data_IF_819162180137
#
_entry.id   IF_819162180137
#
_cell.length_a   1.000
_cell.length_b   1.000
_cell.length_c   1.000
_cell.angle_alpha   90.00
_cell.angle_beta   90.00
_cell.angle_gamma   90.00
#
_symmetry.space_group_name_H-M   'P 1'
#
loop_
_entity.id
_entity.type
_entity.pdbx_description
1 polymer ?
#
# COMPACT_ATOMS: atom_id res chain seq x y z
N UNK A 1 -3.39 -30.45 -39.93
CA UNK A 1 -2.24 -29.26 -40.24
C UNK A 1 -2.09 -28.95 -38.55
N UNK A 2 -0.80 -29.81 -38.17
CA UNK A 2 0.32 -29.60 -37.07
C UNK A 2 -0.20 -28.21 -36.21
N UNK A 3 -1.09 -28.56 -35.12
CA UNK A 3 -0.84 -27.13 -34.35
C UNK A 3 0.13 -27.36 -33.52
N UNK A 4 1.68 -26.74 -34.20
CA UNK A 4 2.73 -25.94 -33.52
C UNK A 4 2.56 -25.76 -31.73
N UNK A 5 2.64 -26.69 -31.27
CA UNK A 5 2.44 -26.33 -29.92
C UNK A 5 4.01 -25.13 -29.31
N UNK A 6 3.77 -24.32 -29.40
CA UNK A 6 4.54 -23.19 -28.94
C UNK A 6 4.80 -23.08 -27.76
N UNK A 7 5.97 -23.68 -27.19
CA UNK A 7 6.53 -23.91 -25.99
C UNK A 7 6.53 -22.82 -25.11
N UNK A 8 5.59 -23.53 -23.44
CA UNK A 8 4.62 -22.18 -23.03
C UNK A 8 5.95 -21.31 -22.77
N UNK A 9 7.24 -21.78 -22.37
CA UNK A 9 8.49 -20.87 -22.69
C UNK A 9 8.66 -19.86 -23.01
N UNK A 10 8.33 -19.83 -24.62
CA UNK A 10 8.15 -18.61 -25.38
C UNK A 10 7.19 -17.73 -25.34
N UNK A 11 6.25 -17.80 -24.22
CA UNK A 11 5.25 -16.63 -24.30
C UNK A 11 5.03 -16.17 -22.89
N UNK A 12 6.39 -16.29 -22.55
CA UNK A 12 6.61 -15.37 -21.11
C UNK A 12 7.53 -14.42 -21.22
N UNK A 13 7.09 -13.15 -21.40
CA UNK A 13 8.21 -12.02 -22.03
C UNK A 13 9.59 -11.94 -20.59
N UNK A 14 9.68 -12.67 -19.43
CA UNK A 14 10.40 -12.14 -18.34
C UNK A 14 11.57 -12.79 -18.65
N UNK A 15 11.74 -13.77 -19.79
CA UNK A 15 12.73 -14.39 -20.04
C UNK A 15 13.80 -13.61 -20.73
N UNK A 16 13.09 -13.45 -22.44
CA UNK A 16 13.20 -13.21 -23.66
C UNK A 16 12.21 -12.26 -24.07
N UNK A 17 12.75 -11.05 -24.17
CA UNK A 17 11.19 -9.88 -24.55
C UNK A 17 11.54 -10.14 -25.98
N UNK A 18 12.62 -10.26 -27.03
CA UNK A 18 12.44 -10.07 -28.12
C UNK A 18 12.40 -11.29 -28.57
N UNK A 19 12.28 -12.43 -28.07
CA UNK A 19 11.66 -13.73 -28.50
C UNK A 19 10.11 -13.64 -27.84
N UNK A 20 9.75 -13.13 -27.17
CA UNK A 20 8.37 -13.09 -27.30
C UNK A 20 7.45 -12.09 -28.32
N UNK A 21 8.15 -10.73 -28.45
CA UNK A 21 7.61 -10.01 -29.57
C UNK A 21 7.90 -10.71 -30.47
N UNK A 22 8.75 -11.82 -30.93
CA UNK A 22 8.64 -12.26 -32.30
C UNK A 22 7.40 -13.59 -32.48
N UNK A 23 7.43 -14.04 -31.16
CA UNK A 23 6.63 -15.08 -31.47
C UNK A 23 4.87 -14.71 -31.64
N UNK A 24 4.79 -13.48 -30.71
CA UNK A 24 3.29 -12.90 -31.11
C UNK A 24 3.38 -12.27 -32.36
N UNK A 25 4.54 -11.49 -32.63
CA UNK A 25 4.21 -11.35 -34.26
C UNK A 25 3.61 -12.27 -35.16
N UNK A 26 4.26 -13.78 -34.78
CA UNK A 26 4.07 -14.62 -35.84
C UNK A 26 2.60 -14.81 -35.91
N UNK A 27 1.35 -14.79 -34.36
CA UNK A 27 -0.29 -14.81 -34.93
C UNK A 27 -1.05 -13.61 -35.91
N UNK A 28 -1.56 -14.97 -36.72
CA UNK A 28 -2.15 -14.00 -37.69
C UNK A 28 -3.38 -12.45 -36.88
N UNK A 29 -2.88 -11.77 -38.16
CA UNK A 29 -4.37 -10.95 -37.55
C UNK A 29 -5.90 -11.08 -37.84
N UNK A 30 -6.88 -11.27 -37.22
CA UNK A 30 -8.33 -11.76 -37.50
C UNK A 30 -8.64 -10.73 -38.29
N UNK A 31 -9.29 -10.58 -38.96
CA UNK A 31 -10.20 -9.94 -39.71
C UNK A 31 -11.89 -9.73 -39.14
N UNK A 32 -12.64 -8.91 -39.33
CA UNK A 32 -13.96 -8.66 -38.33
C UNK A 32 -15.13 -9.32 -38.22
N UNK A 33 -14.70 -9.78 -39.66
CA UNK A 33 -15.87 -11.24 -39.66
C UNK A 33 -14.98 -12.69 -38.15
N UNK A 34 -13.95 -13.33 -39.10
CA UNK A 34 -13.50 -13.73 -37.76
C UNK A 34 -13.76 -13.82 -36.37
N UNK A 35 -13.18 -12.23 -35.83
CA UNK A 35 -13.06 -11.98 -34.56
C UNK A 35 -14.22 -11.90 -34.13
N UNK A 36 -15.43 -11.58 -34.83
CA UNK A 36 -17.12 -12.11 -34.50
C UNK A 36 -17.57 -13.36 -33.86
N UNK A 37 -17.08 -14.28 -35.23
CA UNK A 37 -17.52 -15.66 -34.77
C UNK A 37 -16.59 -16.09 -33.76
N UNK A 38 -16.12 -15.76 -33.40
CA UNK A 38 -14.84 -16.29 -31.90
C UNK A 38 -15.53 -15.31 -31.19
N UNK A 39 -16.00 -14.11 -31.13
CA UNK A 39 -16.13 -13.66 -29.94
C UNK A 39 -17.81 -14.39 -29.75
N UNK A 40 -18.50 -14.16 -30.81
CA UNK A 40 -20.23 -15.05 -30.66
C UNK A 40 -20.06 -16.85 -29.73
N UNK A 41 -19.02 -17.45 -30.28
CA UNK A 41 -18.82 -18.66 -30.06
C UNK A 41 -18.20 -18.82 -28.21
N UNK A 42 -17.44 -17.56 -28.07
CA UNK A 42 -17.16 -17.35 -26.57
C UNK A 42 -18.28 -16.92 -25.42
N UNK A 43 -19.41 -15.80 -26.45
CA UNK A 43 -20.16 -15.26 -25.57
C UNK A 43 -20.88 -16.07 -25.22
N UNK A 44 -21.75 -17.05 -26.25
CA UNK A 44 -22.71 -18.46 -26.03
C UNK A 44 -22.62 -19.46 -25.75
N UNK A 45 -21.43 -20.09 -25.67
CA UNK A 45 -21.06 -20.94 -25.70
C UNK A 45 -19.81 -21.49 -24.78
N UNK A 46 -19.58 -20.16 -24.06
CA UNK A 46 -18.31 -20.23 -23.24
C UNK A 46 -17.19 -21.25 -23.63
N UNK A 47 -16.76 -21.31 -24.73
CA UNK A 47 -15.61 -21.88 -25.55
C UNK A 47 -14.68 -21.05 -25.46
N UNK A 48 -13.42 -21.62 -24.33
CA UNK A 48 -12.23 -21.33 -24.26
C UNK A 48 -10.97 -21.43 -24.47
N UNK A 49 -11.50 -22.23 -26.13
CA UNK A 49 -10.35 -22.15 -26.88
C UNK A 49 -10.87 -20.98 -28.11
N UNK A 50 -12.04 -20.66 -28.33
CA UNK A 50 -11.94 -19.44 -28.81
C UNK A 50 -11.86 -17.89 -28.19
N UNK A 51 -12.04 -18.00 -26.91
CA UNK A 51 -11.08 -16.70 -26.11
C UNK A 51 -10.24 -16.42 -26.28
N UNK A 52 -9.05 -18.07 -25.88
CA UNK A 52 -7.91 -18.04 -26.10
C UNK A 52 -6.96 -17.43 -27.58
N UNK A 53 -7.24 -17.76 -28.47
CA UNK A 53 -7.24 -17.39 -29.49
C UNK A 53 -7.83 -15.75 -30.05
N UNK A 54 -8.91 -15.43 -29.47
CA UNK A 54 -9.17 -14.16 -29.36
C UNK A 54 -7.60 -13.17 -28.71
N UNK A 55 -7.20 -13.58 -27.26
CA UNK A 55 -5.93 -12.89 -26.53
C UNK A 55 -4.68 -13.26 -27.30
N UNK A 56 -4.44 -14.32 -27.65
CA UNK A 56 -3.03 -14.45 -28.85
C UNK A 56 -2.75 -13.74 -29.80
N UNK A 57 -4.21 -13.55 -30.67
CA UNK A 57 -4.13 -12.73 -32.25
C UNK A 57 -4.16 -11.24 -31.77
N UNK A 58 -4.83 -10.97 -30.51
CA UNK A 58 -4.60 -9.12 -29.85
C UNK A 58 -3.72 -8.94 -29.05
N UNK A 59 -2.38 -10.18 -28.51
CA UNK A 59 -1.10 -9.63 -28.05
C UNK A 59 -0.43 -8.30 -29.06
N UNK A 60 -0.22 -8.75 -30.02
CA UNK A 60 0.62 -7.29 -30.99
C UNK A 60 0.19 -5.84 -30.42
N UNK A 61 -1.32 -5.57 -30.36
CA UNK A 61 -1.68 -4.83 -29.93
C UNK A 61 -1.39 -4.02 -28.66
N UNK A 62 -1.38 -4.95 -27.81
CA UNK A 62 -0.76 -4.93 -26.03
C UNK A 62 0.41 -4.38 -26.16
N UNK A 63 1.52 -5.00 -27.02
CA UNK A 63 3.32 -5.17 -26.92
C UNK A 63 3.11 -3.28 -27.40
N UNK A 64 2.43 -3.19 -28.61
CA UNK A 64 2.53 -1.99 -29.34
C UNK A 64 2.05 -0.41 -28.07
N UNK A 65 0.89 -1.01 -27.40
CA UNK A 65 -0.14 0.38 -26.92
C UNK A 65 1.56 0.13 -25.43
N UNK A 66 1.89 -0.76 -24.81
CA UNK A 66 3.02 -0.61 -23.82
C UNK A 66 4.32 0.01 -23.75
N UNK A 67 4.24 0.01 -25.09
CA UNK A 67 5.75 0.66 -26.08
C UNK A 67 5.41 2.28 -25.52
N UNK A 68 4.61 2.50 -25.74
CA UNK A 68 4.14 3.83 -25.42
C UNK A 68 4.24 4.62 -23.73
N UNK A 69 4.46 3.62 -22.93
CA UNK A 69 4.38 3.91 -21.47
C UNK A 69 6.26 3.84 -21.40
N UNK A 70 7.33 3.50 -21.83
CA UNK A 70 8.14 2.50 -21.50
C UNK A 70 9.14 4.21 -21.04
N UNK A 71 8.69 5.09 -21.11
CA UNK A 71 8.96 6.47 -20.34
C UNK A 71 9.03 6.32 -19.37
N UNK A 72 8.55 5.54 -18.29
CA UNK A 72 7.69 5.66 -16.85
C UNK A 72 9.06 5.32 -16.04
N UNK A 73 10.09 4.29 -16.72
CA UNK A 73 11.26 3.82 -16.21
C UNK A 73 11.00 1.87 -15.83
N UNK A 74 10.06 1.64 -15.72
CA UNK A 74 9.38 0.20 -14.82
C UNK A 74 9.81 -0.55 -16.51
N UNK A 75 9.78 -1.97 -16.24
CA UNK A 75 9.95 -3.17 -17.54
C UNK A 75 9.06 -3.22 -18.27
N UNK A 76 9.35 -3.80 -19.33
CA UNK A 76 8.55 -2.94 -20.46
C UNK A 76 7.79 -4.69 -20.34
N UNK A 77 8.51 -5.46 -20.20
CA UNK A 77 8.06 -7.37 -19.89
C UNK A 77 6.96 -7.17 -18.88
N UNK A 78 6.51 -6.46 -17.69
CA UNK A 78 5.82 -6.34 -16.85
C UNK A 78 4.62 -5.84 -17.28
N UNK A 79 4.89 -4.40 -17.89
CA UNK A 79 3.85 -3.31 -18.45
C UNK A 79 2.75 -4.53 -19.40
N UNK A 80 3.42 -5.41 -20.19
CA UNK A 80 3.31 -6.08 -21.34
C UNK A 80 2.50 -7.40 -20.84
N UNK A 81 2.72 -7.93 -19.78
CA UNK A 81 1.92 -8.88 -18.74
C UNK A 81 0.40 -8.04 -18.34
N UNK A 82 0.64 -7.02 -17.73
CA UNK A 82 -0.37 -6.16 -17.28
C UNK A 82 -1.54 -5.85 -18.15
N UNK A 83 -1.06 -5.33 -19.11
CA UNK A 83 -1.98 -5.27 -20.52
C UNK A 83 -2.25 -6.21 -21.11
N UNK A 84 -1.85 -7.37 -20.74
CA UNK A 84 -2.34 -8.83 -21.06
C UNK A 84 -3.26 -9.49 -20.35
N UNK A 85 -3.23 -8.84 -18.58
CA UNK A 85 -4.56 -9.25 -17.46
C UNK A 85 -5.52 -7.87 -18.40
N UNK A 86 -4.82 -7.31 -18.70
CA UNK A 86 -6.60 -5.88 -19.20
C UNK A 86 -6.72 -6.57 -20.31
N UNK A 87 -6.77 -7.14 -21.26
CA UNK A 87 -6.57 -7.99 -22.58
C UNK A 87 -8.47 -9.17 -22.17
N UNK A 88 -7.53 -9.90 -21.35
CA UNK A 88 -8.60 -11.00 -20.93
C UNK A 88 -9.66 -10.40 -19.96
N UNK A 89 -9.16 -9.55 -19.66
CA UNK A 89 -10.77 -8.75 -18.58
C UNK A 89 -11.91 -8.44 -19.91
N UNK A 90 -11.13 -7.25 -20.62
CA UNK A 90 -12.04 -6.96 -21.96
C UNK A 90 -12.57 -7.98 -22.69
N UNK A 91 -11.71 -9.45 -22.87
CA UNK A 91 -12.27 -10.18 -23.56
C UNK A 91 -13.85 -10.84 -22.61
N UNK A 92 -13.51 -11.04 -21.55
CA UNK A 92 -14.50 -11.86 -20.66
C UNK A 92 -15.84 -11.22 -21.04
N UNK A 93 -15.81 -9.82 -20.82
CA UNK A 93 -16.76 -8.38 -20.99
C UNK A 93 -17.09 -7.96 -22.53
N UNK A 94 -16.35 -8.73 -23.33
CA UNK A 94 -16.65 -8.49 -24.84
C UNK A 94 -17.86 -8.75 -25.01
N UNK A 95 -19.08 -7.79 -25.57
CA UNK A 95 -20.20 -7.97 -26.17
C UNK A 95 -20.03 -8.21 -27.65
N UNK A 96 -20.40 -9.25 -28.71
CA UNK A 96 -20.09 -8.97 -29.82
C UNK A 96 -21.73 -8.40 -30.47
N UNK A 97 -22.64 -8.39 -29.89
CA UNK A 97 -23.86 -7.61 -30.55
C UNK A 97 -23.55 -6.30 -30.82
N UNK A 98 -22.58 -5.60 -30.20
CA UNK A 98 -22.48 -4.04 -29.91
C UNK A 98 -21.93 -3.21 -31.27
N UNK A 99 -21.40 -4.90 -32.10
CA UNK A 99 -20.79 -4.23 -33.54
C UNK A 99 -19.78 -3.45 -33.13
N UNK A 100 -18.93 -3.22 -32.43
CA UNK A 100 -17.63 -2.52 -31.80
C UNK A 100 -16.68 -3.69 -31.94
N UNK A 101 -15.41 -2.64 -32.63
CA UNK A 101 -14.33 -3.70 -33.01
C UNK A 101 -13.20 -4.49 -31.72
N UNK A 102 -12.89 -5.76 -31.10
CA UNK A 102 -12.51 -5.71 -30.09
C UNK A 102 -11.18 -4.88 -29.13
N UNK A 103 -10.46 -4.60 -30.51
CA UNK A 103 -9.68 -3.58 -30.12
C UNK A 103 -9.92 -2.29 -29.77
N UNK A 104 -11.17 -1.72 -30.13
CA UNK A 104 -11.69 -0.32 -29.41
C UNK A 104 -12.21 -0.44 -28.38
N UNK A 105 -12.80 -1.77 -27.75
CA UNK A 105 -13.16 -1.77 -26.59
C UNK A 105 -11.95 -2.17 -25.09
N UNK A 106 -10.67 -3.41 -25.72
CA UNK A 106 -9.90 -3.37 -25.05
C UNK A 106 -9.06 -2.52 -25.02
N UNK A 107 -9.10 -1.26 -25.93
CA UNK A 107 -7.71 -0.17 -25.50
C UNK A 107 -8.03 0.58 -23.91
N UNK A 108 -9.21 0.64 -23.79
CA UNK A 108 -9.71 1.16 -22.38
C UNK A 108 -9.54 -0.06 -20.87
N UNK A 109 -9.23 -1.11 -21.06
CA UNK A 109 -8.94 -2.41 -20.15
C UNK A 109 -7.62 -2.61 -19.66
N UNK A 110 -6.98 -2.67 -21.06
CA UNK A 110 -5.38 -2.19 -21.41
C UNK A 110 -4.75 -1.14 -20.44
N UNK A 111 -5.03 -0.22 -20.87
CA UNK A 111 -4.65 0.82 -20.34
C UNK A 111 -4.96 1.37 -18.82
N UNK A 112 -5.95 1.25 -18.51
CA UNK A 112 -6.35 1.04 -17.42
C UNK A 112 -5.34 -0.01 -16.65
N UNK A 113 -5.53 -1.47 -16.90
CA UNK A 113 -4.38 -2.06 -16.13
C UNK A 113 -2.92 -1.78 -15.77
N UNK A 114 -2.29 -1.13 -17.65
CA UNK A 114 -1.14 -0.61 -17.19
C UNK A 114 -0.75 0.65 -16.59
N UNK A 115 -2.08 1.53 -16.77
CA UNK A 115 -2.03 3.05 -15.63
C UNK A 115 -1.96 2.80 -14.17
N UNK A 116 -3.08 1.81 -13.98
CA UNK A 116 -2.76 1.00 -12.66
C UNK A 116 -1.31 0.51 -11.72
N UNK A 117 -0.62 -0.15 -12.80
CA UNK A 117 0.76 -0.80 -12.65
C UNK A 117 1.31 0.02 -12.21
N UNK A 118 1.79 1.19 -13.39
CA UNK A 118 2.81 2.34 -13.40
C UNK A 118 2.44 2.80 -11.83
N UNK A 119 1.33 3.42 -11.54
CA UNK A 119 0.80 3.97 -10.45
C UNK A 119 1.71 3.84 -8.84
N UNK A 120 1.43 2.29 -8.88
CA UNK A 120 1.75 1.55 -7.87
C UNK A 120 2.99 1.01 -7.52
N UNK A 121 3.99 1.48 -9.29
CA UNK A 121 5.31 0.90 -9.03
C UNK A 121 6.14 1.46 -9.44
N UNK A 122 5.65 2.84 -9.68
CA UNK A 122 6.68 4.15 -9.92
C UNK A 122 7.50 4.36 -8.91
N UNK A 123 7.04 4.47 -7.95
CA UNK A 123 8.28 4.84 -6.43
C UNK A 123 7.68 3.93 -5.52
N UNK A 124 8.70 4.00 -4.60
CA UNK A 124 8.15 3.23 -3.27
C UNK A 124 7.31 3.96 -2.57
N UNK A 125 6.63 5.13 -2.08
CA UNK A 125 5.77 5.80 -2.52
C UNK A 125 4.61 5.95 -3.17
N UNK A 126 3.62 5.95 -3.06
CA UNK A 126 2.24 6.50 -3.95
C UNK A 126 2.53 7.58 -3.83
N UNK A 127 2.69 8.26 -5.16
CA UNK A 127 3.20 9.68 -5.57
C UNK A 127 1.56 10.07 -5.95
N UNK A 128 -0.04 9.47 -6.39
CA UNK A 128 -0.75 9.71 -7.19
C UNK A 128 -1.83 9.13 -6.25
N UNK A 129 -2.52 9.48 -5.17
CA UNK A 129 -3.50 8.77 -4.34
C UNK A 129 -5.25 9.03 -4.44
N UNK A 130 -5.00 10.39 -5.10
CA UNK A 130 -6.67 10.82 -5.32
C UNK A 130 -6.62 10.87 -6.86
N UNK A 131 -7.63 11.09 -7.18
CA UNK A 131 -8.67 11.22 -8.78
C UNK A 131 -7.70 12.29 -9.67
N UNK A 132 -7.51 13.28 -8.95
CA UNK A 132 -7.23 14.66 -9.27
C UNK A 132 -5.66 14.67 -9.55
N UNK A 133 -4.93 13.79 -8.94
CA UNK A 133 -3.48 13.62 -8.96
C UNK A 133 -3.20 12.06 -9.87
N UNK A 134 -3.91 11.44 -9.89
CA UNK A 134 -3.70 10.79 -11.06
C UNK A 134 -3.76 11.13 -12.60
N UNK A 135 -4.82 11.99 -12.41
CA UNK A 135 -4.83 12.52 -13.79
C UNK A 135 -3.22 13.52 -14.32
N UNK A 136 -3.13 14.31 -13.18
CA UNK A 136 -1.80 14.88 -13.20
C UNK A 136 -0.68 14.13 -13.26
N UNK A 137 -0.66 13.30 -12.77
CA UNK A 137 0.81 12.20 -12.83
C UNK A 137 0.47 12.12 -14.49
N UNK A 138 -0.14 11.75 -15.19
CA UNK A 138 0.01 11.10 -16.56
C UNK A 138 -0.14 12.38 -17.46
N UNK A 139 -0.80 13.36 -17.38
CA UNK A 139 -0.57 14.62 -18.50
C UNK A 139 -0.13 16.12 -18.34
N UNK A 140 0.77 16.16 -17.00
CA UNK A 140 1.81 17.19 -16.40
C UNK A 140 2.66 17.30 -17.19
N UNK A 141 3.77 16.08 -17.67
CA UNK A 141 4.49 16.12 -18.03
C UNK A 141 4.01 16.45 -20.18
N UNK A 142 3.12 16.71 -20.39
CA UNK A 142 2.85 16.48 -21.69
C UNK A 142 2.36 18.45 -22.60
N UNK A 143 1.89 18.48 -20.76
CA UNK A 143 1.23 19.92 -20.66
C UNK A 143 2.67 21.07 -20.38
N UNK A 144 3.79 20.33 -20.13
CA UNK A 144 4.93 21.08 -20.09
C UNK A 144 5.78 21.61 -21.70
N UNK A 145 5.63 22.53 -21.83
CA UNK A 145 6.47 23.54 -22.83
C UNK A 145 8.30 23.39 -22.54
N UNK A 146 8.65 23.51 -21.01
CA UNK A 146 9.73 23.82 -20.66
C UNK A 146 10.11 22.62 -19.96
N UNK A 147 11.41 22.25 -19.32
CA UNK A 147 11.54 21.14 -18.63
C UNK A 147 12.04 21.74 -17.02
N UNK A 148 11.94 23.02 -16.84
CA UNK A 148 11.56 23.60 -15.51
C UNK A 148 10.55 23.51 -14.98
N UNK A 149 10.43 24.07 -13.70
CA UNK A 149 9.06 24.35 -13.13
C UNK A 149 8.04 25.19 -14.32
N UNK A 150 6.74 24.98 -13.60
CA UNK A 150 6.22 25.63 -13.90
C UNK A 150 5.64 27.11 -13.43
N UNK A 151 5.49 27.84 -14.14
CA UNK A 151 5.54 29.18 -13.73
C UNK A 151 3.66 29.32 -13.49
N UNK A 152 3.40 30.83 -12.43
CA UNK A 152 2.07 30.87 -11.76
C UNK A 152 0.91 30.85 -13.09
N UNK A 153 1.46 31.33 -14.33
CA UNK A 153 0.32 31.29 -15.40
C UNK A 153 0.08 30.01 -15.75
N UNK A 154 1.24 29.33 -16.68
CA UNK A 154 1.06 27.60 -16.72
C UNK A 154 0.66 26.63 -15.73
N UNK A 155 0.64 26.95 -14.28
CA UNK A 155 0.18 26.41 -13.23
C UNK A 155 -1.39 26.41 -13.41
N UNK A 156 -1.32 28.02 -13.59
CA UNK A 156 -3.37 27.87 -13.66
C UNK A 156 -3.94 27.61 -15.45
N UNK A 157 -2.93 27.53 -15.74
CA UNK A 157 -3.78 27.26 -17.22
C UNK A 157 -4.00 25.74 -17.48
N UNK A 158 -2.53 24.84 -16.97
CA UNK A 158 -2.98 23.01 -16.34
C UNK A 158 -3.97 22.91 -15.61
N UNK A 159 -4.70 23.80 -14.44
CA UNK A 159 -5.54 23.62 -13.84
C UNK A 159 -6.47 23.67 -14.56
N UNK A 160 -6.95 24.46 -15.45
CA UNK A 160 -7.92 24.90 -16.02
C UNK A 160 -8.21 24.08 -17.07
N UNK A 161 -7.04 23.24 -17.58
CA UNK A 161 -7.29 22.71 -18.29
C UNK A 161 -7.94 21.21 -18.18
N UNK A 162 -7.17 20.87 -17.39
CA UNK A 162 -7.42 19.42 -16.12
C UNK A 162 -8.60 19.15 -14.93
N UNK A 163 -9.37 20.74 -15.15
CA UNK A 163 -10.24 21.06 -14.06
C UNK A 163 -9.92 20.47 -12.73
N UNK A 164 -8.45 20.78 -12.19
CA UNK A 164 -8.04 20.59 -10.64
C UNK A 164 -7.62 22.06 -10.50
N UNK A 165 -7.43 21.88 -8.88
CA UNK A 165 -7.23 22.89 -8.12
C UNK A 165 -5.65 23.56 -8.62
N UNK A 166 -5.02 24.66 -8.61
CA UNK A 166 -3.77 24.82 -9.00
C UNK A 166 -2.65 24.62 -7.78
N UNK A 167 -3.10 24.47 -6.68
CA UNK A 167 -2.36 24.03 -5.21
C UNK A 167 -2.06 22.20 -5.51
N UNK A 168 -2.75 21.93 -5.99
CA UNK A 168 -2.72 20.41 -6.57
C UNK A 168 -1.88 20.35 -7.43
N UNK A 169 -1.83 21.12 -8.94
CA UNK A 169 -0.49 21.18 -9.54
C UNK A 169 1.10 21.07 -9.30
N UNK A 170 0.54 22.29 -8.39
CA UNK A 170 2.04 22.78 -7.54
C UNK A 170 2.79 21.92 -6.79
N UNK A 171 1.87 21.10 -6.40
CA UNK A 171 2.03 19.69 -5.41
C UNK A 171 3.07 18.26 -5.46
N UNK A 172 1.82 18.57 -7.18
CA UNK A 172 1.89 17.27 -7.44
C UNK A 172 3.66 17.14 -8.24
N UNK A 173 3.50 18.52 -8.46
CA UNK A 173 5.12 18.57 -9.76
C UNK A 173 6.15 18.56 -8.59
N UNK A 174 5.82 19.07 -7.79
CA UNK A 174 6.85 18.99 -6.28
C UNK A 174 7.38 17.21 -6.16
N UNK A 175 6.17 16.27 -6.19
CA UNK A 175 6.57 15.04 -5.89
C UNK A 175 6.90 14.44 -6.83
N UNK A 176 6.51 14.91 -8.48
CA UNK A 176 7.10 13.97 -9.34
C UNK A 176 8.43 14.57 -9.67
N UNK A 177 9.04 15.72 -9.11
CA UNK A 177 10.35 16.27 -9.83
C UNK A 177 11.21 15.40 -8.21
N UNK A 178 11.02 15.14 -7.06
CA UNK A 178 10.91 14.47 -5.81
C UNK A 178 12.17 13.30 -6.47
N UNK A 179 13.18 13.09 -5.42
CA UNK A 179 13.86 11.43 -5.81
C UNK A 179 13.67 10.62 -4.72
N UNK A 180 13.67 9.19 -4.81
CA UNK A 180 13.97 8.43 -3.20
C UNK A 180 15.67 8.53 -3.26
N UNK A 181 15.50 8.93 -2.12
CA UNK A 181 16.98 8.48 -1.39
C UNK A 181 17.25 7.64 -0.96
N UNK A 182 18.41 6.62 -1.22
CA UNK A 182 18.57 5.50 -0.41
C UNK A 182 19.11 5.41 0.70
N UNK A 183 18.13 4.72 1.60
CA UNK A 183 18.27 4.72 3.16
C UNK A 183 20.00 4.70 3.75
N UNK A 184 20.78 3.55 3.46
CA UNK A 184 21.95 3.45 3.54
C UNK A 184 22.88 4.53 2.60
N UNK A 185 23.94 4.97 3.21
CA UNK A 185 24.86 5.49 2.04
C UNK A 185 25.83 4.53 1.16
N UNK A 186 25.78 5.14 0.10
CA UNK A 186 26.87 4.46 -0.76
C UNK A 186 28.13 4.34 -0.51
N UNK A 187 29.35 3.41 0.27
CA UNK A 187 30.76 3.87 -0.02
C UNK A 187 31.12 4.02 -0.81
N UNK A 188 31.40 4.89 -0.89
CA UNK A 188 31.83 5.48 -2.31
C UNK A 188 33.35 5.98 -1.96
N UNK A 189 34.39 5.14 -1.91
CA UNK A 189 35.76 4.98 -1.75
C UNK A 189 36.49 6.18 -2.66
N UNK A 190 35.90 6.79 -3.06
CA UNK A 190 36.66 8.26 -4.12
C UNK A 190 35.43 9.22 -4.25
N UNK A 191 35.99 10.34 -3.46
CA UNK A 191 35.53 12.14 -3.60
C UNK A 191 35.15 12.52 -2.19
N UNK A 192 35.10 14.09 -2.84
CA UNK A 192 34.96 15.11 -1.33
C UNK A 192 32.89 14.99 -1.43
N UNK A 193 32.44 14.36 -2.11
CA UNK A 193 31.03 14.61 -2.09
C UNK A 193 30.30 13.56 -1.01
N UNK A 194 30.43 13.69 0.31
CA UNK A 194 30.05 12.89 1.57
C UNK A 194 28.90 13.14 1.52
N UNK A 195 27.78 12.37 0.97
CA UNK A 195 25.88 12.80 1.07
C UNK A 195 25.68 12.03 2.51
N UNK A 196 25.51 12.82 3.23
CA UNK A 196 25.13 11.82 4.69
C UNK A 196 24.16 11.27 4.57
N UNK A 197 23.98 9.78 4.56
CA UNK A 197 22.72 8.86 4.27
C UNK A 197 21.18 9.28 5.58
N UNK A 198 20.29 8.77 5.24
CA UNK A 198 19.02 9.09 6.16
C UNK A 198 19.26 8.04 7.62
N UNK A 199 19.85 6.90 7.24
CA UNK A 199 20.74 5.75 8.36
C UNK A 199 21.37 6.53 9.31
N UNK A 200 22.16 7.61 8.97
CA UNK A 200 22.96 8.05 9.59
C UNK A 200 23.12 9.79 11.20
N UNK A 201 21.47 10.12 10.21
CA UNK A 201 20.92 11.17 11.25
C UNK A 201 19.77 11.24 11.89
N UNK A 202 18.56 10.05 11.30
CA UNK A 202 17.84 9.31 11.36
C UNK A 202 17.47 8.84 13.30
N UNK A 203 17.47 9.46 14.12
CA UNK A 203 17.21 8.83 15.61
C UNK A 203 16.69 7.26 15.44
N UNK A 204 17.39 6.32 16.21
CA UNK A 204 16.26 4.94 16.40
C UNK A 204 15.40 5.37 17.63
N UNK A 205 14.32 4.97 17.22
CA UNK A 205 13.07 4.96 17.80
C UNK A 205 13.23 3.88 19.19
N UNK A 206 14.55 3.18 18.99
CA UNK A 206 14.74 1.90 20.45
C UNK A 206 15.19 3.31 21.33
N UNK A 207 14.46 2.66 22.85
CA UNK A 207 14.79 3.18 24.15
C UNK A 207 16.22 3.25 24.34
N UNK A 208 16.78 4.69 25.27
CA UNK A 208 18.01 4.72 25.38
C UNK A 208 18.67 3.36 26.40
N UNK A 209 19.30 2.42 26.62
CA UNK A 209 19.54 1.51 27.63
C UNK A 209 20.03 2.09 28.62
N UNK A 210 20.07 3.31 29.23
CA UNK A 210 20.31 3.87 30.26
C UNK A 210 18.69 4.15 30.45
N UNK A 211 17.80 4.90 29.65
CA UNK A 211 16.49 5.09 30.56
C UNK A 211 15.73 4.10 30.44
N UNK A 212 15.60 2.99 29.89
CA UNK A 212 15.72 1.52 29.95
C UNK A 212 16.20 0.90 31.48
N UNK A 213 17.23 0.81 31.86
CA UNK A 213 17.75 0.41 33.12
C UNK A 213 17.22 1.15 33.98
N UNK A 214 17.28 2.73 33.84
CA UNK A 214 15.95 3.65 34.70
C UNK A 214 15.18 3.25 34.96
N UNK A 215 14.36 3.30 33.87
CA UNK A 215 12.72 3.03 34.18
C UNK A 215 12.61 1.32 34.78
N UNK A 216 12.93 0.31 34.74
CA UNK A 216 13.18 -1.07 35.28
C UNK A 216 13.24 -0.60 36.57
N UNK A 217 14.61 -0.48 37.16
CA UNK A 217 14.89 -0.02 38.38
C UNK A 217 13.72 1.02 39.66
N UNK A 218 13.53 1.72 38.66
CA UNK A 218 12.17 2.94 39.23
C UNK A 218 11.34 1.59 39.62
N UNK A 219 10.27 0.81 38.78
CA UNK A 219 9.66 0.45 38.47
C UNK A 219 9.82 -0.79 39.44
N UNK A 220 10.75 -1.67 39.65
CA UNK A 220 11.38 -2.25 40.06
C UNK A 220 10.80 -1.78 42.07
N UNK A 221 11.82 -0.96 42.43
CA UNK A 221 11.20 -0.19 43.40
C UNK A 221 10.54 0.22 43.96
N UNK A 222 9.54 0.90 42.78
CA UNK A 222 7.60 1.22 43.34
C UNK A 222 7.12 0.17 43.54
N UNK A 223 7.48 -1.11 43.18
CA UNK A 223 6.37 -2.24 43.40
C UNK A 223 6.92 -2.64 44.31
N UNK A 224 8.19 -2.87 44.47
CA UNK A 224 8.48 -3.29 46.01
C UNK A 224 8.13 -2.39 47.35
N UNK A 225 8.00 -0.90 46.91
CA UNK A 225 7.56 -0.04 47.84
C UNK A 225 6.06 -0.14 48.17
N UNK A 226 5.63 -0.72 47.15
CA UNK A 226 3.74 -1.11 47.44
C UNK A 226 3.85 -2.33 47.58
N UNK A 227 4.50 -3.42 47.36
CA UNK A 227 4.28 -4.62 48.10
C UNK A 227 4.18 -4.44 49.74
N UNK A 228 5.32 -3.30 50.12
CA UNK A 228 5.71 -3.07 52.04
C UNK A 228 4.84 -2.51 52.22
N UNK A 229 4.24 -1.42 51.69
CA UNK A 229 3.19 -0.75 51.99
C UNK A 229 1.69 -1.65 52.19
N UNK A 230 1.40 -2.45 51.30
CA UNK A 230 0.59 -3.38 51.40
C UNK A 230 0.43 -4.19 52.60
N UNK A 231 1.58 -4.95 53.05
CA UNK A 231 1.89 -6.30 53.93
C UNK A 231 1.79 -5.03 55.06
N UNK A 232 2.01 -3.88 55.42
CA UNK A 232 1.54 -3.05 56.62
C UNK A 232 -0.04 -2.94 56.75
N UNK A 233 -1.11 -3.39 55.83
CA UNK A 233 -2.52 -3.01 56.38
C UNK A 233 -2.65 -4.21 56.80
N UNK A 234 -3.89 -3.85 57.37
CA UNK A 234 -4.50 -5.50 57.89
C UNK A 234 -5.06 -6.33 57.46
N UNK A 235 -4.78 -7.75 57.20
CA UNK A 235 -5.75 -8.69 56.19
C UNK A 235 -6.68 -8.57 55.21
N UNK A 236 -7.61 -7.76 55.71
CA UNK A 236 -9.06 -7.61 55.08
C UNK A 236 -8.89 -6.24 54.20
N UNK A 237 -8.32 -4.88 54.46
CA UNK A 237 -8.00 -4.37 53.77
C UNK A 237 -7.00 -4.46 52.72
N UNK A 238 -5.83 -5.00 52.77
CA UNK A 238 -5.11 -5.67 51.79
C UNK A 238 -5.70 -6.79 50.80
N UNK A 239 -6.85 -7.69 51.03
CA UNK A 239 -7.84 -8.30 50.11
C UNK A 239 -8.69 -7.57 48.93
N UNK A 240 -9.32 -6.04 50.19
CA UNK A 240 -10.18 -5.47 49.28
C UNK A 240 -9.15 -4.80 48.28
N UNK A 241 -7.98 -4.11 48.58
CA UNK A 241 -7.38 -3.29 47.25
C UNK A 241 -6.85 -4.36 46.47
N UNK A 242 -6.57 -5.67 46.70
CA UNK A 242 -5.73 -6.64 45.63
C UNK A 242 -6.75 -7.06 44.77
N UNK A 243 -8.42 -7.79 45.25
CA UNK A 243 -8.70 -8.18 44.42
C UNK A 243 -9.68 -6.74 43.83
N UNK A 244 -9.59 -5.70 44.01
CA UNK A 244 -10.45 -4.14 43.35
C UNK A 244 -8.91 -3.76 42.19
N UNK A 245 -7.75 -3.85 42.35
CA UNK A 245 -6.94 -2.82 41.79
C UNK A 245 -5.99 -3.99 41.31
N UNK A 246 -5.17 -4.33 42.15
CA UNK A 246 -4.36 -5.86 41.56
C UNK A 246 -4.33 -6.54 41.11
N UNK A 247 -5.67 -7.11 41.16
CA UNK A 247 -6.35 -8.43 40.01
C UNK A 247 -6.76 -8.29 38.42
N UNK A 248 -6.20 -9.53 37.79
CA UNK A 248 -6.72 -8.91 36.50
C UNK A 248 -8.29 -8.63 36.04
N UNK A 249 -9.19 -9.42 37.46
CA UNK A 249 -10.69 -9.78 37.51
C UNK A 249 -10.88 -8.72 38.19
N UNK A 250 -11.58 -7.54 38.42
CA UNK A 250 -12.02 -6.87 39.60
C UNK A 250 -12.85 -6.90 39.76
N UNK A 251 -12.86 -7.30 41.37
CA UNK A 251 -14.16 -7.54 42.12
C UNK A 251 -15.31 -6.29 42.46
N UNK A 252 -16.37 -6.72 42.29
CA UNK A 252 -17.55 -5.51 42.87
C UNK A 252 -17.51 -5.27 44.44
N UNK A 253 -18.14 -3.89 44.67
CA UNK A 253 -18.04 -3.99 46.02
C UNK A 253 -19.67 -4.90 46.59
N UNK A 254 -20.16 -5.50 45.66
CA UNK A 254 -21.44 -5.76 46.47
C UNK A 254 -20.72 -7.54 46.64
N UNK A 255 -19.69 -8.19 45.96
CA UNK A 255 -19.36 -9.07 46.23
C UNK A 255 -18.08 -9.75 47.12
N UNK A 256 -17.30 -8.43 47.14
CA UNK A 256 -16.92 -7.89 48.59
C UNK A 256 -17.91 -7.76 49.77
N UNK A 257 -18.54 -7.54 50.02
CA UNK A 257 -19.59 -7.24 50.60
C UNK A 257 -20.25 -8.75 51.38
N UNK A 258 -20.60 -9.29 50.76
CA UNK A 258 -21.10 -10.32 50.41
C UNK A 258 -20.45 -11.56 51.16
N UNK A 259 -18.69 -11.49 50.76
CA UNK A 259 -17.43 -12.39 50.86
C UNK A 259 -17.49 -12.26 52.91
N UNK A 260 -17.42 -10.72 53.07
CA UNK A 260 -17.33 -10.30 54.36
C UNK A 260 -18.65 -10.10 55.31
N UNK A 261 -20.10 -10.47 54.73
CA UNK A 261 -20.83 -10.12 55.64
C UNK A 261 -21.10 -8.89 56.19
N UNK A 262 -20.86 -7.62 55.44
CA UNK A 262 -21.03 -6.19 55.26
C UNK A 262 -21.39 -5.91 54.70
N UNK A 263 -21.90 -4.06 54.54
CA UNK A 263 -22.44 -3.45 53.36
C UNK A 263 -21.78 -2.99 52.59
N UNK A 264 -21.93 -3.12 51.02
CA UNK A 264 -20.93 -2.37 50.21
C UNK A 264 -20.96 -1.08 50.52
N UNK A 265 -21.26 -0.11 51.25
CA UNK A 265 -20.85 1.21 51.80
C UNK A 265 -19.64 0.68 52.71
N UNK A 266 -19.91 -0.14 53.56
CA UNK A 266 -18.83 -0.27 54.49
C UNK A 266 -17.19 -0.72 53.72
N UNK A 267 -17.70 -1.48 52.72
CA UNK A 267 -16.45 -1.89 51.96
C UNK A 267 -15.57 -0.91 51.48
N UNK A 268 -16.45 0.18 51.00
CA UNK A 268 -16.07 1.39 50.03
C UNK A 268 -15.41 2.34 51.60
N UNK A 269 -15.73 2.42 52.37
CA UNK A 269 -14.97 3.26 53.45
C UNK A 269 -13.67 2.53 53.61
N UNK A 270 -13.78 1.31 53.91
CA UNK A 270 -12.45 0.51 54.46
C UNK A 270 -11.52 1.04 53.04
N UNK A 271 -11.55 0.75 51.54
CA UNK A 271 -11.22 0.87 50.53
C UNK A 271 -10.58 2.50 50.86
N UNK A 272 -11.19 3.51 50.80
CA UNK A 272 -11.22 4.93 50.71
C UNK A 272 -9.84 5.05 52.16
N UNK A 273 -10.05 4.45 53.15
CA UNK A 273 -9.57 4.62 54.49
C UNK A 273 -7.82 3.80 53.59
N UNK A 274 -7.92 2.85 53.52
CA UNK A 274 -6.43 1.99 53.25
C UNK A 274 -5.67 2.66 52.00
N UNK A 275 -6.53 3.26 50.93
CA UNK A 275 -6.09 3.99 49.69
C UNK A 275 -4.91 5.39 50.78
N UNK A 276 -6.06 6.09 51.58
CA UNK A 276 -5.67 7.30 52.28
C UNK A 276 -4.09 7.12 52.85
N UNK A 277 -4.26 5.58 53.49
CA UNK A 277 -3.64 5.35 54.12
C UNK A 277 -1.87 4.79 53.39
N UNK A 278 -2.20 4.30 51.88
CA UNK A 278 -1.19 3.63 50.99
C UNK A 278 -0.67 5.20 50.55
N UNK A 279 -1.33 5.78 50.00
CA UNK A 279 -0.86 7.65 49.82
C UNK A 279 0.12 7.64 50.43
N UNK A 280 -0.35 8.07 51.88
CA UNK A 280 0.66 8.79 53.16
C UNK A 280 1.80 8.04 53.12
N UNK A 281 1.91 6.48 53.16
CA UNK A 281 3.39 5.80 53.32
C UNK A 281 4.17 5.56 51.84
N UNK A 282 3.47 5.89 50.67
CA UNK A 282 4.32 6.11 49.54
C UNK A 282 4.56 7.57 49.08
N UNK A 283 4.03 8.27 50.03
CA UNK A 283 4.77 9.97 49.66
C UNK A 283 5.52 10.10 49.93
N UNK A 284 7.12 10.74 49.04
CA UNK A 284 8.23 10.84 49.02
C UNK A 284 8.60 12.12 50.55
N UNK A 285 9.46 11.67 50.86
CA UNK A 285 9.60 12.44 52.20
C UNK A 285 10.53 13.83 51.71
#
# INVERSE_FOLDING_TARGET
MSANLLSIDSLSPGRDLDAYIQTVNAFPVLSAQAERKLAERFYYENDLAAARELVMCHLRFVIHLARSYSGYGLSQGDLIQEGNVGLMKAVKRFNPEVGVRLVSFAVHWVKAEMHEYILRNWRIVKVATTKAQRKLFFNLRGNKKRLGWLNESETRAVAKDLGVDAKVVTQMEGRMAARDLAFDGYDTDEGDDYVIAPSQYLEGTSANPAEVAANDDWTSQVTADLHGALRARDERSRDILQSRWLSDKKTTLIELAERYGISAERVRQIEANAMKKLRAALAPA
#
